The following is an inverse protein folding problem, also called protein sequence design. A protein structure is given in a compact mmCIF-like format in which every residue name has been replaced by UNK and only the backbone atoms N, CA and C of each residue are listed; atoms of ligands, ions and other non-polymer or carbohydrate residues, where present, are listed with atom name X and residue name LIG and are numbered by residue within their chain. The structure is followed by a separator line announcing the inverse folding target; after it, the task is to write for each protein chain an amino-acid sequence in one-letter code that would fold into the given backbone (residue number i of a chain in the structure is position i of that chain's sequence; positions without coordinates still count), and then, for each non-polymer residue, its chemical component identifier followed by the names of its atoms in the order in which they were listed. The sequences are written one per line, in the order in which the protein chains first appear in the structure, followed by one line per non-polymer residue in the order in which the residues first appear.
data_IF_985866600638
#
_entry.id   IF_985866600638
#
_cell.length_a   1.000
_cell.length_b   1.000
_cell.length_c   1.000
_cell.angle_alpha   90.00
_cell.angle_beta   90.00
_cell.angle_gamma   90.00
#
_symmetry.space_group_name_H-M   'P 1'
#
loop_
_entity.id
_entity.type
_entity.pdbx_description
1 polymer ?
#
# COMPACT_ATOMS: atom_id res chain seq x y z
N UNK A 1 11.27 3.75 -23.91
CA UNK A 1 10.43 4.50 -22.56
C UNK A 1 10.63 4.07 -21.64
N UNK A 2 11.56 4.66 -20.66
CA UNK A 2 12.21 4.04 -18.98
C UNK A 2 10.97 3.87 -18.14
N UNK A 3 10.11 2.88 -18.16
CA UNK A 3 9.54 2.74 -17.19
C UNK A 3 9.49 2.97 -15.81
N UNK A 4 9.29 4.19 -14.77
CA UNK A 4 9.17 4.61 -13.59
C UNK A 4 8.71 3.78 -13.04
N UNK A 5 10.09 2.72 -12.00
CA UNK A 5 9.72 2.31 -10.89
C UNK A 5 9.20 2.63 -10.00
N UNK A 6 7.46 2.56 -9.47
CA UNK A 6 7.05 2.88 -8.65
C UNK A 6 6.81 1.95 -7.70
N UNK A 7 7.67 2.16 -6.82
CA UNK A 7 7.50 1.39 -5.44
C UNK A 7 6.41 1.20 -4.71
N UNK A 8 5.73 0.33 -4.16
CA UNK A 8 4.63 0.33 -3.56
C UNK A 8 4.37 0.43 -2.30
N UNK A 9 4.29 0.81 -1.11
CA UNK A 9 3.96 0.68 0.04
C UNK A 9 2.31 0.75 0.81
N UNK A 10 2.42 0.01 1.80
CA UNK A 10 1.28 0.32 2.45
C UNK A 10 1.45 0.24 4.33
N UNK A 11 0.98 1.30 5.10
CA UNK A 11 1.28 1.52 6.03
C UNK A 11 -0.02 1.20 7.08
N UNK A 12 -0.52 -0.31 7.91
CA UNK A 12 -1.84 -0.03 8.91
C UNK A 12 -1.51 0.50 10.23
N UNK A 13 -2.43 1.35 10.51
CA UNK A 13 -2.76 2.07 11.38
C UNK A 13 -3.14 1.40 12.62
N UNK A 14 -3.33 0.32 12.98
CA UNK A 14 -3.30 -0.38 14.53
C UNK A 14 -3.41 -1.72 13.88
N UNK A 15 -2.73 -2.09 15.26
CA UNK A 15 -2.59 -3.63 15.33
C UNK A 15 -2.36 -4.89 14.75
N UNK A 16 -3.88 -5.17 14.70
CA UNK A 16 -4.64 -5.72 13.91
C UNK A 16 -4.43 -5.68 12.30
N UNK A 17 -4.47 -4.73 12.10
CA UNK A 17 -4.81 -3.98 10.81
C UNK A 17 -2.99 -4.87 10.42
N UNK A 18 -2.18 -4.65 10.93
CA UNK A 18 -0.88 -4.76 10.64
C UNK A 18 -0.77 -6.33 10.77
N UNK A 19 -1.11 -7.32 11.54
CA UNK A 19 -1.12 -8.33 11.25
C UNK A 19 -1.63 -9.16 10.49
N UNK A 20 -2.62 -8.44 9.94
CA UNK A 20 -3.54 -8.98 8.64
C UNK A 20 -2.81 -8.57 7.70
N UNK A 21 -2.22 -7.16 7.19
CA UNK A 21 -0.95 -6.97 6.45
C UNK A 21 -0.22 -7.71 6.55
N UNK A 22 0.86 -7.88 7.25
CA UNK A 22 1.71 -9.17 7.59
C UNK A 22 1.77 -10.20 7.14
N UNK A 23 0.58 -11.01 7.18
CA UNK A 23 0.36 -12.28 7.02
C UNK A 23 -0.32 -12.01 5.55
N UNK A 24 -0.86 -11.40 4.92
CA UNK A 24 -1.37 -10.91 3.44
C UNK A 24 -0.53 -11.02 2.30
N UNK A 25 0.82 -9.94 2.69
CA UNK A 25 2.62 -9.94 2.59
C UNK A 25 3.31 -11.00 2.39
N UNK A 26 3.00 -11.74 3.48
CA UNK A 26 3.91 -12.92 3.61
C UNK A 26 3.77 -14.39 2.91
N UNK A 27 2.28 -14.57 2.98
CA UNK A 27 1.86 -15.41 2.31
C UNK A 27 0.93 -15.40 1.50
N UNK A 28 1.23 -14.13 0.40
CA UNK A 28 0.64 -13.83 -0.72
C UNK A 28 2.32 -13.85 -1.67
N UNK A 29 3.38 -14.91 -1.40
CA UNK A 29 4.53 -14.82 -2.44
C UNK A 29 4.75 -15.88 -2.66
N UNK A 30 4.39 -16.23 -4.54
CA UNK A 30 4.46 -16.85 -5.16
C UNK A 30 6.20 -17.02 -5.24
N UNK A 31 6.97 -17.07 -4.18
CA UNK A 31 8.53 -17.34 -4.66
C UNK A 31 9.51 -15.74 -4.72
N UNK A 32 8.81 -14.64 -4.27
CA UNK A 32 9.78 -12.98 -4.57
C UNK A 32 9.31 -12.79 -3.41
N UNK A 33 10.54 -12.64 -2.93
CA UNK A 33 11.28 -11.91 -1.63
C UNK A 33 10.22 -11.17 -0.70
N UNK A 34 10.66 -11.90 0.23
CA UNK A 34 9.83 -11.52 1.91
C UNK A 34 10.14 -9.72 1.67
N UNK A 35 8.56 -9.71 1.76
CA UNK A 35 8.13 -8.01 1.69
C UNK A 35 9.06 -7.33 3.48
N UNK A 36 9.58 -6.48 3.32
CA UNK A 36 10.03 -5.87 4.39
C UNK A 36 9.62 -4.40 4.88
N UNK A 37 9.55 -4.74 6.41
CA UNK A 37 9.36 -3.65 7.25
C UNK A 37 9.93 -2.26 6.71
N UNK A 38 9.91 -1.27 6.81
CA UNK A 38 10.73 -0.37 6.32
C UNK A 38 10.41 0.89 7.24
N UNK A 39 11.39 1.71 7.99
CA UNK A 39 11.34 2.50 8.89
C UNK A 39 11.77 3.88 7.49
N UNK A 40 10.74 4.83 7.09
CA UNK A 40 10.95 5.40 6.33
C UNK A 40 10.22 6.74 6.49
N UNK A 41 11.54 7.56 6.13
CA UNK A 41 10.56 9.09 6.20
C UNK A 41 9.83 9.63 4.95
N UNK A 42 8.46 9.92 5.25
CA UNK A 42 7.61 10.30 4.42
C UNK A 42 8.18 11.42 3.70
N UNK A 43 6.86 11.68 2.41
CA UNK A 43 7.21 13.39 2.16
C UNK A 43 6.15 14.17 3.25
N UNK A 44 5.97 13.91 4.12
CA UNK A 44 4.77 14.83 5.20
C UNK A 44 5.85 15.07 6.18
N UNK A 45 7.06 14.27 6.39
CA UNK A 45 8.08 14.93 7.63
C UNK A 45 8.25 13.68 8.89
N UNK A 46 7.12 12.82 8.33
CA UNK A 46 6.72 11.90 9.65
C UNK A 46 7.38 10.43 9.05
N UNK A 47 8.27 10.15 10.36
CA UNK A 47 9.06 8.37 9.96
C UNK A 47 7.94 7.29 10.16
N UNK A 48 7.96 6.47 8.97
CA UNK A 48 6.94 5.56 9.64
C UNK A 48 7.24 4.31 8.94
N UNK A 49 6.80 3.17 9.74
CA UNK A 49 6.76 2.07 9.31
C UNK A 49 6.22 1.42 8.04
N UNK A 50 6.63 1.51 6.81
CA UNK A 50 5.79 0.81 6.05
C UNK A 50 6.30 -0.39 5.79
N UNK A 51 5.05 -1.47 4.64
CA UNK A 51 5.13 -2.38 4.20
C UNK A 51 5.40 -2.08 2.81
N UNK A 52 6.66 -3.01 2.30
CA UNK A 52 6.72 -3.04 1.04
C UNK A 52 5.82 -4.01 0.28
N UNK A 53 5.11 -3.63 -1.09
CA UNK A 53 4.44 -3.98 -1.87
C UNK A 53 4.30 -3.99 -3.04
N UNK A 54 3.72 -4.77 -4.23
CA UNK A 54 2.75 -4.71 -5.25
C UNK A 54 1.82 -3.50 -5.34
N UNK A 55 1.53 -2.86 -6.42
CA UNK A 55 0.90 -1.81 -6.42
C UNK A 55 -0.85 -3.20 -6.50
N UNK A 56 -0.68 -4.26 -7.44
CA UNK A 56 -1.67 -5.22 -7.03
C UNK A 56 -2.13 -5.58 -5.82
N UNK A 57 -1.17 -5.81 -4.31
CA UNK A 57 -1.38 -6.09 -3.45
C UNK A 57 -1.80 -4.79 -2.27
N UNK A 58 -1.07 -3.82 -3.12
CA UNK A 58 -1.73 -2.49 -2.11
C UNK A 58 -3.35 -2.45 -2.45
N UNK A 59 -3.90 -2.47 -4.00
CA UNK A 59 -4.91 -2.52 -4.28
C UNK A 59 -6.13 -3.66 -3.41
N UNK A 60 -5.35 -4.46 -3.98
CA UNK A 60 -6.39 -6.16 -2.83
C UNK A 60 -6.37 -5.83 -1.42
N UNK A 61 -5.26 -4.74 -0.40
CA UNK A 61 -5.35 -4.80 0.85
C UNK A 61 -6.44 -3.82 0.85
N UNK A 62 -6.23 -2.32 -0.05
CA UNK A 62 -7.30 -1.45 -0.28
C UNK A 62 -9.01 -1.93 -0.72
N UNK A 63 -9.19 -2.50 -0.94
CA UNK A 63 -10.41 -3.66 -1.21
C UNK A 63 -10.92 -3.52 -0.25
N UNK A 64 -10.55 -4.01 0.72
CA UNK A 64 -10.87 -4.82 1.93
C UNK A 64 -11.21 -3.74 2.57
N UNK A 65 -13.03 -3.98 2.89
CA UNK A 65 -13.44 -2.60 3.63
C UNK A 65 -13.00 -2.58 5.42
N UNK A 66 -12.24 -3.83 6.11
CA UNK A 66 -12.36 -3.65 7.13
C UNK A 66 -10.70 -3.49 7.74
N UNK A 67 -10.10 -2.92 6.43
CA UNK A 67 -8.27 -2.89 7.12
C UNK A 67 -8.53 -1.25 7.31
N UNK A 68 -7.92 -0.62 8.00
CA UNK A 68 -7.44 0.57 8.29
C UNK A 68 -6.07 0.72 7.93
N UNK A 69 -5.58 1.44 6.69
CA UNK A 69 -4.53 0.91 6.11
C UNK A 69 -4.55 2.69 5.29
N UNK A 70 -3.07 3.19 4.83
CA UNK A 70 -2.95 4.10 3.87
C UNK A 70 -1.98 3.63 2.98
N UNK A 71 -2.01 4.41 1.98
CA UNK A 71 -1.03 3.88 0.62
C UNK A 71 -0.23 4.55 0.35
N UNK A 72 1.20 4.30 -0.09
CA UNK A 72 1.98 5.39 -0.23
C UNK A 72 2.55 4.58 -1.81
N UNK A 73 3.08 5.72 -2.22
CA UNK A 73 3.92 5.31 -3.05
C UNK A 73 5.81 6.17 -3.47
N UNK A 74 6.61 5.52 -3.73
CA UNK A 74 8.02 6.02 -4.33
C UNK A 74 7.87 6.19 -5.90
N UNK A 75 8.68 7.19 -6.41
CA UNK A 75 9.30 7.16 -7.65
C UNK A 75 10.66 7.51 -7.65
N UNK A 76 11.33 6.29 -8.19
CA UNK A 76 13.12 6.15 -7.89
C UNK A 76 13.65 7.09 -6.44
N UNK A 77 14.01 7.37 -5.96
CA UNK A 77 14.54 7.58 -4.60
C UNK A 77 14.34 8.94 -4.00
N UNK A 78 12.88 9.17 -4.30
CA UNK A 78 11.84 10.06 -3.57
C UNK A 78 11.41 9.60 -2.39
N UNK A 79 10.90 10.46 -1.52
CA UNK A 79 10.39 10.26 -0.32
C UNK A 79 8.54 9.49 -0.58
N UNK A 80 8.61 8.56 0.37
CA UNK A 80 7.38 7.88 -0.01
C UNK A 80 6.23 8.77 0.15
N UNK A 81 5.08 8.99 -0.90
CA UNK A 81 3.68 10.11 -0.44
C UNK A 81 2.69 9.14 -0.50
N UNK A 82 1.66 9.72 0.19
CA UNK A 82 0.17 9.24 0.89
C UNK A 82 -0.97 9.55 -0.16
N UNK A 83 -0.68 8.37 -1.21
CA UNK A 83 -1.38 8.22 -2.61
C UNK A 83 -2.94 7.49 -2.22
N UNK A 84 -3.33 7.25 -1.22
CA UNK A 84 -4.70 6.62 -0.53
C UNK A 84 -5.80 7.26 -1.44
N UNK A 85 -5.71 8.41 -2.01
CA UNK A 85 -6.55 8.92 -2.99
C UNK A 85 -6.97 8.80 -3.88
N UNK A 86 -5.86 7.94 -4.63
CA UNK A 86 -6.26 7.33 -5.48
C UNK A 86 -6.66 6.23 -6.27
N UNK A 87 -6.89 5.34 -4.55
CA UNK A 87 -7.69 4.21 -4.66
C UNK A 87 -9.20 4.61 -4.23
N UNK A 88 -9.55 6.13 -4.19
CA UNK A 88 -10.39 6.27 -2.87
C UNK A 88 -11.26 6.70 -4.58
N UNK A 89 -11.17 7.08 -5.73
CA UNK A 89 -11.74 6.88 -7.05
C UNK A 89 -12.22 5.63 -7.34
N UNK A 90 -11.36 4.76 -7.58
CA UNK A 90 -12.30 3.56 -8.21
C UNK A 90 -13.05 2.86 -7.12
N UNK A 91 -13.31 3.56 -5.57
CA UNK A 91 -14.43 3.03 -5.34
C UNK A 91 -15.74 3.35 -5.48
N UNK A 92 -16.18 3.92 -6.48
CA UNK A 92 -17.22 4.61 -7.28
C UNK A 92 -17.80 3.48 -7.83
N UNK A 93 -18.54 2.51 -7.03
CA UNK A 93 -19.81 1.66 -7.12
C UNK A 93 -20.56 1.91 -8.10
N UNK A 94 -20.41 0.83 -9.39
CA UNK A 94 -21.62 1.53 -10.56
C UNK A 94 -23.27 2.21 -10.39
N UNK A 95 -23.45 3.49 -10.29
CA UNK A 95 -24.65 3.86 -10.07
C UNK A 95 -25.54 2.82 -10.58
N UNK A 96 -26.17 1.72 -9.83
CA UNK A 96 -27.34 1.29 -10.13
C UNK A 96 -28.62 1.87 -11.07
N UNK A 97 -28.21 1.51 -11.99
CA UNK A 97 -29.47 2.06 -12.98
C UNK A 97 -30.55 1.26 -12.36
N UNK A 98 -31.57 2.20 -11.96
CA UNK A 98 -32.72 1.65 -11.56
C UNK A 98 -33.42 2.03 -13.00
#
# INVERSE_FOLDING_TARGET
MVKRHHDWFVWPKDGQTNEIVAKFLQDGDNGFESKTHKDMLCKDGKRRNLWECTETQAFFLWRSEKLKIKIFNRIGQSAPRDVTFLFRSTRRSPKKKR
#
